data_IF_705552299045
#
_entry.id   IF_705552299045
#
_cell.length_a   1.000
_cell.length_b   1.000
_cell.length_c   1.000
_cell.angle_alpha   90.00
_cell.angle_beta   90.00
_cell.angle_gamma   90.00
#
_symmetry.space_group_name_H-M   'P 1'
#
loop_
_entity.id
_entity.type
_entity.pdbx_description
1 polymer ?
#
# COMPACT_ATOMS: atom_id res chain seq x y z
N UNK A 1 -33.40 -32.23 -50.26
CA UNK A 1 -32.47 -32.10 -49.26
C UNK A 1 -32.61 -31.75 -48.03
N UNK A 2 -32.09 -32.83 -47.37
CA UNK A 2 -32.61 -32.19 -45.37
C UNK A 2 -31.54 -31.17 -45.38
N UNK A 3 -31.63 -29.76 -44.86
CA UNK A 3 -30.81 -29.23 -44.09
C UNK A 3 -30.12 -29.79 -42.76
N UNK A 4 -28.92 -30.11 -42.55
CA UNK A 4 -27.85 -30.59 -41.84
C UNK A 4 -27.87 -29.63 -40.65
N UNK A 5 -29.07 -29.76 -39.24
CA UNK A 5 -29.33 -29.21 -38.34
C UNK A 5 -27.51 -28.84 -38.13
N UNK A 6 -26.99 -27.48 -38.15
CA UNK A 6 -25.96 -26.77 -37.68
C UNK A 6 -25.53 -26.71 -35.80
N UNK A 7 -26.79 -27.46 -35.35
CA UNK A 7 -27.03 -26.66 -34.15
C UNK A 7 -25.65 -27.21 -32.87
N UNK A 8 -24.92 -28.19 -33.41
CA UNK A 8 -23.73 -28.74 -32.83
C UNK A 8 -22.49 -27.67 -33.17
N UNK A 9 -23.01 -27.19 -34.28
CA UNK A 9 -21.46 -26.20 -33.92
C UNK A 9 -21.56 -24.83 -33.54
N UNK A 10 -23.01 -24.58 -33.57
CA UNK A 10 -23.50 -23.15 -32.71
C UNK A 10 -23.17 -23.63 -30.67
N UNK A 11 -23.25 -24.54 -30.67
CA UNK A 11 -23.01 -24.76 -28.98
C UNK A 11 -21.72 -24.90 -28.68
N UNK A 12 -20.90 -25.42 -29.95
CA UNK A 12 -19.42 -25.78 -29.35
C UNK A 12 -18.83 -23.99 -29.80
N UNK A 13 -19.01 -23.44 -30.80
CA UNK A 13 -18.65 -21.64 -30.82
C UNK A 13 -19.39 -21.00 -30.05
N UNK A 14 -20.80 -20.99 -29.07
CA UNK A 14 -20.92 -21.12 -27.68
C UNK A 14 -19.76 -21.17 -26.68
N UNK A 15 -19.65 -22.48 -26.47
CA UNK A 15 -18.85 -22.88 -25.53
C UNK A 15 -17.40 -22.21 -25.43
N UNK A 16 -17.05 -22.14 -27.03
CA UNK A 16 -15.71 -21.10 -27.05
C UNK A 16 -15.73 -20.39 -26.85
N UNK A 17 -16.65 -19.10 -26.73
CA UNK A 17 -17.06 -17.65 -26.45
C UNK A 17 -16.80 -18.07 -25.24
N UNK A 18 -18.12 -18.70 -24.46
CA UNK A 18 -17.82 -18.71 -22.82
C UNK A 18 -16.77 -19.28 -22.43
N UNK A 19 -15.71 -19.99 -22.82
CA UNK A 19 -14.29 -20.40 -22.18
C UNK A 19 -13.45 -19.04 -22.40
N UNK A 20 -13.19 -18.32 -24.02
CA UNK A 20 -12.87 -17.02 -24.13
C UNK A 20 -12.89 -15.82 -22.72
N UNK A 21 -14.31 -15.75 -22.76
CA UNK A 21 -14.79 -14.44 -21.75
C UNK A 21 -14.45 -14.95 -20.34
N UNK A 22 -13.79 -15.58 -20.14
CA UNK A 22 -13.34 -16.82 -18.67
C UNK A 22 -12.08 -16.30 -18.31
N UNK A 23 -11.29 -16.71 -19.64
CA UNK A 23 -9.72 -16.73 -19.72
C UNK A 23 -8.84 -15.72 -20.06
N UNK A 24 -9.40 -14.49 -21.11
CA UNK A 24 -8.44 -14.03 -22.19
C UNK A 24 -8.51 -12.67 -21.30
N UNK A 25 -7.45 -12.24 -21.18
CA UNK A 25 -7.36 -11.07 -20.12
C UNK A 25 -7.50 -9.25 -20.93
N UNK A 26 -8.00 -8.73 -20.25
CA UNK A 26 -8.33 -7.49 -20.77
C UNK A 26 -6.70 -6.50 -20.49
N UNK A 27 -7.29 -5.40 -20.98
CA UNK A 27 -6.01 -3.81 -20.57
C UNK A 27 -6.63 -3.20 -19.38
N UNK A 28 -7.05 -4.32 -18.04
CA UNK A 28 -7.64 -3.79 -16.99
C UNK A 28 -7.77 -4.50 -16.35
N UNK A 29 -7.80 -4.18 -14.80
CA UNK A 29 -7.88 -5.14 -13.34
C UNK A 29 -9.35 -4.84 -12.94
N UNK A 30 -9.48 -6.08 -12.20
CA UNK A 30 -11.09 -5.91 -11.37
C UNK A 30 -9.70 -5.79 -9.91
N UNK A 31 -10.97 -5.05 -8.95
CA UNK A 31 -10.24 -4.71 -7.59
C UNK A 31 -11.40 -5.36 -6.89
N UNK A 32 -11.15 -6.27 -5.46
CA UNK A 32 -12.47 -6.62 -5.15
C UNK A 32 -12.43 -6.38 -3.80
N UNK A 33 -13.33 -7.06 -3.01
CA UNK A 33 -12.72 -7.25 -1.60
C UNK A 33 -11.85 -8.87 -1.47
N UNK A 34 -10.83 -8.25 -0.58
CA UNK A 34 -9.38 -9.36 -0.44
C UNK A 34 -10.06 -9.84 0.79
N UNK A 35 -8.86 -10.12 1.73
CA UNK A 35 -8.74 -10.62 3.40
C UNK A 35 -8.49 -10.17 3.93
N UNK A 36 -8.92 -10.56 5.55
CA UNK A 36 -8.55 -9.98 6.60
C UNK A 36 -7.74 -10.90 7.72
N UNK A 37 -6.45 -10.06 7.48
CA UNK A 37 -5.38 -11.06 8.08
C UNK A 37 -4.91 -11.13 9.45
N UNK A 38 -5.40 -12.28 10.38
CA UNK A 38 -4.75 -12.24 10.95
C UNK A 38 -3.11 -11.75 11.75
N UNK A 39 -2.43 -10.77 11.83
CA UNK A 39 -1.26 -10.37 12.06
C UNK A 39 -0.09 -11.53 12.70
N UNK A 40 -0.64 -12.23 13.55
CA UNK A 40 -0.10 -13.51 14.18
C UNK A 40 0.79 -14.35 13.00
N UNK A 41 0.16 -14.28 11.99
CA UNK A 41 0.54 -15.22 11.12
C UNK A 41 1.50 -14.45 10.13
N UNK A 42 1.71 -13.42 10.23
CA UNK A 42 3.01 -12.70 9.17
C UNK A 42 4.26 -12.09 10.47
N UNK A 43 3.82 -11.75 11.62
CA UNK A 43 4.57 -10.94 12.83
C UNK A 43 4.74 -11.73 13.91
N UNK A 44 6.17 -11.84 14.19
CA UNK A 44 6.32 -12.05 16.07
C UNK A 44 7.62 -11.31 16.24
N UNK A 45 7.13 -10.89 17.50
CA UNK A 45 7.83 -9.69 18.49
C UNK A 45 8.37 -10.92 19.76
N UNK A 46 9.74 -10.39 19.74
CA UNK A 46 10.57 -11.06 20.78
C UNK A 46 10.80 -12.70 20.24
N UNK A 47 10.73 -13.08 18.54
CA UNK A 47 10.85 -14.51 18.16
C UNK A 47 9.11 -15.40 18.89
N UNK A 48 8.52 -14.52 19.77
CA UNK A 48 7.14 -15.07 19.84
C UNK A 48 5.69 -14.65 18.98
N UNK A 49 4.86 -15.52 18.60
CA UNK A 49 3.42 -15.26 18.39
C UNK A 49 2.53 -14.51 19.72
N UNK A 50 2.03 -13.77 19.21
CA UNK A 50 0.89 -13.08 20.32
C UNK A 50 -0.25 -13.94 20.71
N UNK A 51 -0.45 -14.47 22.36
CA UNK A 51 -1.35 -15.38 22.31
C UNK A 51 -2.59 -14.80 23.02
N UNK A 52 -2.63 -13.56 23.11
CA UNK A 52 -3.53 -12.78 23.93
C UNK A 52 -4.99 -13.03 23.26
N UNK A 53 -6.20 -13.22 23.74
CA UNK A 53 -7.55 -13.15 23.54
C UNK A 53 -7.99 -12.67 22.13
N UNK A 54 -8.73 -12.58 21.16
CA UNK A 54 -8.88 -11.89 20.09
C UNK A 54 -8.05 -11.43 18.79
N UNK A 55 -7.72 -10.81 18.13
CA UNK A 55 -7.12 -10.96 17.06
C UNK A 55 -6.70 -9.20 16.75
N UNK A 56 -5.49 -8.97 16.34
CA UNK A 56 -5.30 -7.86 15.68
C UNK A 56 -5.34 -8.17 14.21
N UNK A 57 -6.00 -7.70 13.02
CA UNK A 57 -5.97 -8.23 11.72
C UNK A 57 -5.54 -7.00 10.42
N UNK A 58 -4.67 -6.84 9.58
CA UNK A 58 -4.54 -6.09 8.58
C UNK A 58 -5.37 -6.82 7.47
N UNK A 59 -5.62 -5.79 6.46
CA UNK A 59 -7.02 -5.88 5.43
C UNK A 59 -6.24 -5.89 3.84
N UNK A 60 -6.14 -6.72 3.00
CA UNK A 60 -5.65 -6.50 1.99
C UNK A 60 -6.86 -6.04 0.90
N UNK A 61 -7.20 -5.87 -0.69
CA UNK A 61 -8.00 -5.46 -1.54
C UNK A 61 -7.30 -6.79 -2.84
N UNK A 62 -7.97 -7.47 -3.31
CA UNK A 62 -7.77 -8.30 -4.15
C UNK A 62 -7.63 -7.70 -5.77
N UNK A 63 -6.39 -7.80 -6.64
CA UNK A 63 -6.67 -6.86 -7.44
C UNK A 63 -5.75 -7.91 -8.56
N UNK A 64 -6.50 -8.13 -9.62
CA UNK A 64 -5.94 -9.22 -11.17
C UNK A 64 -6.63 -8.39 -11.75
N UNK A 65 -6.02 -9.00 -13.23
CA UNK A 65 -6.36 -8.68 -14.59
C UNK A 65 -7.91 -8.76 -14.90
N UNK A 66 -8.33 -7.97 -15.38
CA UNK A 66 -10.12 -8.25 -15.56
C UNK A 66 -10.47 -9.21 -16.89
N UNK A 67 -11.57 -9.90 -16.90
CA UNK A 67 -11.38 -10.96 -18.01
C UNK A 67 -13.01 -10.13 -18.50
N UNK A 68 -13.68 -10.41 -19.52
CA UNK A 68 -15.20 -10.22 -20.14
C UNK A 68 -16.16 -10.20 -18.97
N UNK A 69 -15.74 -12.03 -18.25
CA UNK A 69 -16.67 -12.29 -17.22
C UNK A 69 -16.66 -11.50 -15.70
N UNK A 70 -15.49 -10.72 -15.31
CA UNK A 70 -15.00 -9.91 -14.48
C UNK A 70 -15.74 -8.49 -14.68
N UNK A 71 -15.71 -8.20 -15.98
CA UNK A 71 -16.86 -7.13 -16.25
C UNK A 71 -18.01 -6.74 -16.09
N UNK A 72 -18.99 -8.69 -16.00
CA UNK A 72 -20.23 -8.41 -16.14
C UNK A 72 -20.31 -8.46 -14.70
N UNK A 73 -19.47 -9.55 -13.78
CA UNK A 73 -19.15 -9.33 -12.57
C UNK A 73 -19.08 -8.52 -11.60
N UNK A 74 -18.67 -7.73 -12.18
CA UNK A 74 -18.21 -6.20 -11.47
C UNK A 74 -19.54 -5.15 -11.49
N UNK A 75 -20.45 -5.25 -13.09
CA UNK A 75 -21.32 -4.80 -13.07
C UNK A 75 -22.72 -4.93 -12.28
N UNK A 76 -22.52 -6.33 -11.77
CA UNK A 76 -23.90 -7.15 -11.10
C UNK A 76 -23.35 -7.02 -9.43
N UNK A 77 -21.89 -6.72 -8.81
CA UNK A 77 -21.48 -6.65 -7.58
C UNK A 77 -21.24 -5.56 -7.26
N UNK A 78 -21.36 -5.36 -5.94
CA UNK A 78 -20.78 -4.04 -4.92
C UNK A 78 -20.11 -4.33 -4.69
N UNK A 79 -18.87 -3.24 -4.11
CA UNK A 79 -17.60 -2.91 -3.99
C UNK A 79 -16.50 -3.96 -4.75
N UNK A 80 -17.14 -3.83 -5.71
CA UNK A 80 -15.90 -4.01 -7.20
C UNK A 80 -15.69 -3.01 -8.29
N UNK A 81 -14.46 -2.79 -8.22
CA UNK A 81 -14.29 -1.58 -9.20
C UNK A 81 -13.57 -2.43 -10.42
N UNK A 82 -13.73 -1.87 -10.86
CA UNK A 82 -12.46 -1.86 -12.70
C UNK A 82 -11.99 -0.84 -13.21
N UNK A 83 -10.71 -0.95 -13.10
CA UNK A 83 -9.78 0.38 -13.28
C UNK A 83 -9.06 -0.16 -14.93
N UNK A 84 -8.34 0.79 -15.39
CA UNK A 84 -7.34 0.62 -16.37
C UNK A 84 -6.12 0.54 -16.01
N UNK A 85 -5.26 -0.28 -16.76
CA UNK A 85 -3.92 -0.61 -16.40
C UNK A 85 -3.19 0.66 -15.88
N UNK A 86 -3.01 1.41 -16.68
CA UNK A 86 -2.71 2.89 -16.30
C UNK A 86 -3.15 3.53 -14.68
N UNK A 87 -4.33 3.41 -14.02
CA UNK A 87 -4.58 3.48 -12.91
C UNK A 87 -4.41 2.80 -12.00
N UNK A 88 -4.15 1.67 -12.48
CA UNK A 88 -3.63 0.13 -11.67
C UNK A 88 -2.25 0.25 -11.11
N UNK A 89 -1.50 0.19 -12.50
CA UNK A 89 -0.28 0.10 -12.34
C UNK A 89 0.72 1.16 -12.58
N UNK A 90 0.19 2.37 -12.97
CA UNK A 90 0.78 3.59 -13.63
C UNK A 90 1.77 3.09 -15.09
N UNK A 91 1.15 2.15 -15.67
CA UNK A 91 1.67 1.95 -16.70
C UNK A 91 2.95 0.92 -16.63
N UNK A 92 3.13 0.38 -15.50
CA UNK A 92 4.64 -0.92 -15.34
C UNK A 92 3.96 -2.01 -15.50
N UNK A 93 4.87 -3.25 -16.22
CA UNK A 93 4.48 -4.88 -15.89
C UNK A 93 3.71 -5.29 -14.45
N UNK A 94 3.14 -6.20 -14.68
CA UNK A 94 2.81 -6.88 -13.39
C UNK A 94 3.96 -7.47 -12.56
N UNK A 95 5.62 -7.60 -12.65
CA UNK A 95 6.33 -7.82 -12.12
C UNK A 95 7.04 -6.77 -11.60
N UNK A 96 7.16 -5.39 -12.40
CA UNK A 96 7.22 -3.98 -11.55
C UNK A 96 6.69 -3.86 -10.55
N UNK A 97 5.15 -3.68 -10.70
CA UNK A 97 3.98 -3.43 -9.89
C UNK A 97 4.20 -4.26 -8.75
N UNK A 98 4.09 -5.60 -8.80
CA UNK A 98 4.85 -6.27 -7.77
C UNK A 98 5.84 -6.02 -7.17
N UNK A 99 7.22 -5.43 -7.26
CA UNK A 99 8.27 -5.35 -6.80
C UNK A 99 8.16 -4.16 -6.37
N UNK A 100 7.18 -3.24 -6.20
CA UNK A 100 7.16 -1.80 -6.18
C UNK A 100 6.40 -2.07 -4.59
N UNK A 101 5.51 -2.85 -4.93
CA UNK A 101 4.64 -3.18 -3.59
C UNK A 101 5.13 -3.22 -2.87
N UNK A 102 5.91 -4.67 -3.15
CA UNK A 102 7.14 -5.30 -2.15
C UNK A 102 7.83 -3.83 -1.34
N UNK A 103 8.10 -3.40 -1.71
CA UNK A 103 9.10 -2.07 -1.32
C UNK A 103 8.23 -0.97 -0.44
N UNK A 104 6.80 -0.57 -0.79
CA UNK A 104 5.85 -0.14 0.04
C UNK A 104 5.85 -1.24 1.25
N UNK A 105 5.94 -2.46 1.04
CA UNK A 105 5.52 -2.96 2.24
C UNK A 105 6.63 -2.91 3.06
N UNK A 106 7.58 -3.14 3.12
CA UNK A 106 9.14 -2.93 3.53
C UNK A 106 9.05 -1.90 4.38
N UNK A 107 9.00 -0.85 3.27
CA UNK A 107 8.85 0.44 4.64
C UNK A 107 8.06 0.71 5.28
N UNK A 108 6.53 0.38 5.00
CA UNK A 108 5.54 0.34 6.08
C UNK A 108 6.13 -0.68 7.16
N UNK A 109 6.56 -1.70 7.39
CA UNK A 109 6.67 -2.68 8.26
C UNK A 109 8.26 -2.12 8.92
N UNK A 110 8.68 -1.05 7.76
CA UNK A 110 9.97 -0.44 8.95
C UNK A 110 9.39 0.52 9.91
N UNK A 111 8.58 1.14 9.17
CA UNK A 111 7.84 2.39 9.94
C UNK A 111 6.97 1.60 11.32
N UNK A 112 6.20 0.81 10.90
CA UNK A 112 5.25 0.26 12.07
C UNK A 112 6.75 -0.42 13.02
N UNK A 113 7.83 -0.91 12.79
CA UNK A 113 8.72 -0.93 14.10
C UNK A 113 9.09 0.18 14.37
N UNK A 114 9.76 0.92 13.64
CA UNK A 114 9.63 2.16 14.52
C UNK A 114 8.85 2.36 15.20
N UNK A 115 7.59 2.40 14.62
CA UNK A 115 6.45 3.99 15.83
C UNK A 115 5.94 2.96 16.96
N UNK A 116 5.72 1.05 16.47
CA UNK A 116 5.45 0.52 17.44
C UNK A 116 6.68 0.70 18.75
N UNK A 117 7.97 0.40 18.75
CA UNK A 117 8.61 0.21 19.72
C UNK A 117 9.10 2.15 20.68
N UNK A 118 8.85 3.10 19.04
CA UNK A 118 8.74 4.10 20.03
C UNK A 118 7.55 4.56 21.26
N UNK A 119 6.53 4.01 20.91
CA UNK A 119 5.15 4.19 21.11
C UNK A 119 5.54 3.31 22.69
N UNK A 120 5.95 2.31 22.47
CA UNK A 120 6.21 1.26 23.58
C UNK A 120 7.59 1.83 24.54
N UNK A 121 7.94 2.79 24.54
CA UNK A 121 8.99 3.46 24.97
C UNK A 121 10.23 2.77 24.88
N UNK A 122 10.93 1.93 23.98
CA UNK A 122 12.00 1.17 23.62
C UNK A 122 13.02 2.34 22.67
N UNK A 123 14.45 1.90 23.52
CA UNK A 123 15.40 2.25 22.50
C UNK A 123 16.10 1.76 21.17
N UNK A 124 15.29 2.50 20.19
CA UNK A 124 15.14 2.59 18.57
C UNK A 124 16.38 3.57 17.74
N UNK A 125 16.80 3.20 16.81
CA UNK A 125 17.70 4.15 15.74
C UNK A 125 16.45 3.84 14.74
N UNK A 126 16.59 4.85 14.09
CA UNK A 126 15.72 4.67 12.42
C UNK A 126 17.02 5.00 11.62
N UNK A 127 17.45 4.22 10.85
CA UNK A 127 18.62 4.56 9.88
C UNK A 127 18.62 4.91 8.32
N UNK A 128 18.70 6.03 7.98
CA UNK A 128 18.10 6.34 6.55
C UNK A 128 19.58 5.78 5.74
N UNK A 129 19.00 5.19 4.50
CA UNK A 129 19.81 4.36 3.45
C UNK A 129 20.23 5.26 1.93
N UNK A 130 18.95 5.94 1.81
CA UNK A 130 18.72 6.09 0.78
C UNK A 130 16.67 6.69 0.25
N UNK A 131 17.39 6.12 -1.10
CA UNK A 131 15.36 6.08 -1.50
C UNK A 131 15.60 4.99 -2.68
N UNK A 132 14.36 3.87 -2.84
CA UNK A 132 14.57 3.13 -3.44
C UNK A 132 14.05 3.95 -4.79
N UNK A 133 14.41 3.17 -6.08
CA UNK A 133 13.66 3.74 -7.40
C UNK A 133 12.25 2.85 -7.48
N UNK A 134 11.77 3.10 -7.90
CA UNK A 134 10.33 2.84 -7.90
C UNK A 134 9.44 3.10 -9.73
N UNK A 135 10.10 3.99 -10.11
CA UNK A 135 10.10 4.15 -11.86
C UNK A 135 10.86 5.40 -11.95
N UNK A 136 11.61 5.12 -13.37
CA UNK A 136 11.82 6.32 -14.55
C UNK A 136 11.23 6.83 -15.17
N UNK A 137 10.70 7.85 -15.33
CA UNK A 137 10.37 8.94 -16.15
C UNK A 137 10.75 8.39 -17.65
N UNK A 138 10.24 8.72 -18.71
CA UNK A 138 10.51 8.51 -19.92
C UNK A 138 11.21 9.60 -20.82
N UNK A 139 11.01 11.16 -20.20
CA UNK A 139 11.78 11.84 -20.52
C UNK A 139 12.87 12.32 -19.77
N UNK A 140 13.40 11.33 -18.44
CA UNK A 140 14.75 11.30 -17.65
C UNK A 140 15.41 10.96 -18.39
N UNK A 141 17.18 11.83 -17.83
CA UNK A 141 18.13 11.96 -18.05
C UNK A 141 19.16 10.21 -17.54
N UNK A 142 18.24 9.78 -16.80
CA UNK A 142 18.76 8.50 -16.08
C UNK A 142 17.87 7.34 -17.02
N UNK A 143 16.89 7.74 -17.30
CA UNK A 143 15.84 6.09 -18.18
C UNK A 143 17.36 5.28 -18.93
N UNK A 144 16.95 4.00 -18.76
CA UNK A 144 17.93 3.20 -18.83
C UNK A 144 19.04 3.30 -18.03
N UNK A 145 19.74 3.88 -17.16
CA UNK A 145 20.63 4.07 -16.65
C UNK A 145 20.19 3.67 -14.86
N UNK A 146 19.26 4.19 -14.34
CA UNK A 146 18.28 3.68 -12.97
C UNK A 146 17.34 2.45 -13.43
N UNK A 147 17.79 1.72 -12.56
CA UNK A 147 16.35 0.23 -12.40
C UNK A 147 15.81 0.25 -11.45
N UNK A 148 14.34 -0.05 -11.54
CA UNK A 148 13.29 -0.08 -9.86
C UNK A 148 14.52 -1.00 -9.58
N UNK A 149 13.92 -1.11 -8.22
CA UNK A 149 14.61 -1.16 -6.98
C UNK A 149 16.41 -0.78 -6.78
N UNK A 150 17.26 -0.19 -7.84
CA UNK A 150 18.39 0.48 -7.23
C UNK A 150 17.64 1.51 -6.21
N UNK A 151 18.63 1.57 -5.34
CA UNK A 151 18.73 2.73 -3.93
C UNK A 151 19.44 3.71 -4.21
N UNK A 152 19.21 5.24 -4.66
CA UNK A 152 20.00 6.27 -4.65
C UNK A 152 20.55 6.56 -3.25
N UNK A 153 21.51 6.86 -2.79
CA UNK A 153 22.80 7.11 -2.27
C UNK A 153 22.56 8.26 -1.50
N UNK A 154 22.76 8.96 -2.55
CA UNK A 154 24.01 10.61 -2.85
C UNK A 154 23.73 11.22 -3.88
N UNK A 155 23.50 12.65 -3.79
CA UNK A 155 23.32 13.09 -5.35
C UNK A 155 24.36 14.63 -5.17
N UNK A 156 25.23 14.69 -6.28
CA UNK A 156 26.23 15.84 -6.07
C UNK A 156 27.18 15.48 -4.29
N UNK A 157 27.41 13.93 -4.75
CA UNK A 157 28.07 13.87 -3.58
C UNK A 157 27.95 14.21 -1.74
N UNK A 158 26.61 14.75 -1.82
CA UNK A 158 26.13 14.68 -0.59
C UNK A 158 25.01 14.01 -0.54
N UNK A 159 24.82 13.07 0.76
CA UNK A 159 23.98 12.36 1.58
C UNK A 159 23.06 13.32 1.94
N UNK A 160 21.60 12.34 2.40
CA UNK A 160 20.45 13.22 2.78
C UNK A 160 19.94 12.04 4.01
N UNK A 161 19.02 12.71 5.05
CA UNK A 161 18.66 11.89 5.76
C UNK A 161 16.85 11.53 5.66
N UNK A 162 16.46 11.78 4.54
CA UNK A 162 14.91 11.74 4.21
C UNK A 162 14.94 11.51 3.15
N UNK A 163 13.62 11.30 2.28
CA UNK A 163 13.81 11.48 0.87
C UNK A 163 13.14 12.79 0.50
N UNK A 164 12.25 13.62 1.71
CA UNK A 164 12.19 14.76 1.45
C UNK A 164 13.58 15.97 1.48
N UNK A 165 14.32 15.86 2.47
CA UNK A 165 15.42 16.53 2.21
C UNK A 165 16.37 16.36 0.83
N UNK A 166 16.53 14.96 0.51
CA UNK A 166 16.64 14.87 -1.51
C UNK A 166 16.17 15.39 -2.26
N UNK A 167 14.52 15.30 -2.19
CA UNK A 167 13.55 15.98 -3.11
C UNK A 167 13.67 17.43 -2.98
N UNK A 168 13.58 18.25 -1.66
CA UNK A 168 14.10 19.71 -1.89
C UNK A 168 15.29 20.15 -2.36
N UNK A 169 16.67 18.83 -2.36
CA UNK A 169 17.78 19.46 -3.19
C UNK A 169 17.81 19.37 -3.86
N UNK A 170 17.23 18.53 -4.85
CA UNK A 170 16.87 18.08 -5.80
C UNK A 170 16.04 19.56 -7.07
N UNK A 171 15.33 19.53 -6.06
CA UNK A 171 14.16 20.56 -7.10
C UNK A 171 14.78 22.18 -6.80
N UNK A 172 15.77 22.14 -5.70
CA UNK A 172 16.25 23.62 -5.53
C UNK A 172 17.43 23.69 -6.62
N UNK A 173 17.75 22.81 -7.45
CA UNK A 173 18.75 22.91 -8.77
C UNK A 173 18.05 23.73 -9.61
N UNK A 174 18.77 23.99 -11.02
CA UNK A 174 18.85 24.76 -12.04
C UNK A 174 18.20 23.69 -12.92
N UNK A 175 17.28 24.06 -14.42
CA UNK A 175 16.65 23.06 -15.26
C UNK A 175 18.03 23.30 -16.21
N UNK A 176 18.48 21.71 -16.97
CA UNK A 176 19.46 21.89 -17.41
C UNK A 176 21.17 21.30 -16.57
N UNK A 177 20.81 21.86 -15.07
CA UNK A 177 22.00 21.35 -14.54
C UNK A 177 22.35 20.14 -14.58
N UNK A 178 24.03 19.79 -14.51
CA UNK A 178 24.67 18.50 -14.56
C UNK A 178 24.49 18.04 -12.99
N UNK A 179 23.62 16.58 -12.82
CA UNK A 179 23.23 15.69 -11.46
C UNK A 179 24.26 14.22 -11.56
N UNK A 180 25.07 14.19 -10.73
CA UNK A 180 25.54 13.43 -10.32
C UNK A 180 24.53 12.01 -9.63
N UNK A 181 24.52 11.21 -9.85
CA UNK A 181 23.50 10.38 -8.84
C UNK A 181 24.48 9.67 -8.23
N UNK A 182 24.76 8.84 -7.36
CA UNK A 182 25.45 7.75 -6.51
C UNK A 182 24.04 6.90 -6.11
N UNK A 183 24.39 5.39 -6.30
CA UNK A 183 22.97 4.18 -6.45
C UNK A 183 23.96 3.30 -6.19
N UNK A 184 23.43 2.56 -5.39
CA UNK A 184 23.45 1.02 -5.14
C UNK A 184 22.91 0.07 -6.46
N UNK A 185 23.14 -0.75 -7.44
CA UNK A 185 22.53 -1.64 -7.82
C UNK A 185 23.47 -3.25 -7.70
N UNK A 186 22.68 -4.18 -7.17
CA UNK A 186 22.82 -5.39 -6.89
C UNK A 186 24.27 -5.50 -5.67
N UNK A 187 23.83 -4.67 -4.73
CA UNK A 187 25.22 -4.63 -3.61
C UNK A 187 26.47 -3.75 -4.47
N UNK A 188 26.36 -3.61 -5.59
CA UNK A 188 27.64 -2.27 -6.05
C UNK A 188 27.34 -1.38 -5.97
N UNK A 189 27.91 -0.27 -5.29
CA UNK A 189 27.91 1.12 -5.73
C UNK A 189 28.44 1.14 -6.84
N UNK A 190 27.55 2.65 -7.61
CA UNK A 190 27.72 2.98 -8.97
C UNK A 190 27.41 4.42 -8.95
N UNK A 191 27.49 5.34 -9.69
CA UNK A 191 27.60 6.80 -10.15
C UNK A 191 27.12 6.64 -11.60
N UNK A 192 26.28 7.90 -12.11
CA UNK A 192 26.32 8.01 -12.99
C UNK A 192 25.81 9.99 -13.31
N UNK A 193 25.93 10.69 -14.40
CA UNK A 193 25.62 11.60 -14.58
C UNK A 193 24.80 11.85 -15.42
N UNK A 194 23.69 13.00 -15.09
CA UNK A 194 22.49 13.26 -15.60
C UNK A 194 22.25 15.06 -16.12
N UNK A 195 21.04 15.31 -15.83
CA UNK A 195 20.69 16.62 -15.95
C UNK A 195 18.49 16.82 -15.12
N UNK A 196 18.82 17.70 -14.59
CA UNK A 196 17.96 18.29 -14.15
C UNK A 196 16.57 18.51 -15.21
N UNK A 197 15.88 17.96 -14.93
CA UNK A 197 14.52 17.94 -15.82
C UNK A 197 13.44 18.48 -15.14
N UNK A 198 12.69 19.24 -15.78
CA UNK A 198 11.01 19.29 -15.58
C UNK A 198 10.06 18.43 -15.07
N UNK A 199 9.46 18.25 -14.40
CA UNK A 199 8.88 16.83 -14.10
C UNK A 199 7.07 17.51 -14.11
N UNK A 200 6.55 16.61 -14.89
CA UNK A 200 4.55 17.02 -14.83
C UNK A 200 4.30 18.11 -14.06
N UNK A 201 4.51 17.74 -12.88
CA UNK A 201 3.62 18.68 -11.83
C UNK A 201 4.62 20.27 -11.66
N UNK A 202 5.84 20.55 -12.78
CA UNK A 202 5.74 21.37 -13.19
C UNK A 202 7.07 22.16 -11.84
N UNK A 203 7.41 20.75 -10.96
CA UNK A 203 8.73 20.96 -10.01
C UNK A 203 10.19 20.49 -11.20
N UNK A 204 11.41 20.84 -10.44
CA UNK A 204 12.62 20.44 -11.04
C UNK A 204 13.08 18.86 -10.86
N UNK A 205 13.34 18.07 -11.08
CA UNK A 205 13.73 17.19 -10.76
C UNK A 205 14.58 16.21 -11.55
N UNK A 206 14.97 14.73 -11.57
CA UNK A 206 15.68 13.95 -11.88
C UNK A 206 14.84 12.78 -12.88
N UNK A 207 13.23 13.01 -12.51
CA UNK A 207 12.37 12.12 -12.95
C UNK A 207 12.55 11.04 -12.56
N UNK A 208 12.62 10.64 -11.38
CA UNK A 208 12.57 9.13 -10.25
C UNK A 208 11.21 9.10 -9.29
N UNK A 209 10.61 8.15 -9.32
CA UNK A 209 9.54 7.69 -8.54
C UNK A 209 10.71 7.08 -7.38
N UNK A 210 9.88 7.61 -6.02
CA UNK A 210 11.02 6.96 -5.24
C UNK A 210 10.06 7.04 -3.91
N UNK A 211 11.09 5.95 -2.98
CA UNK A 211 10.30 5.86 -1.38
C UNK A 211 11.70 5.38 -0.70
N UNK A 212 11.57 5.76 0.58
CA UNK A 212 12.93 6.01 1.58
C UNK A 212 12.91 4.29 1.47
N UNK A 213 14.28 4.43 1.75
CA UNK A 213 15.17 2.73 2.02
C UNK A 213 15.84 3.13 3.49
N UNK A 214 14.75 2.89 4.61
CA UNK A 214 14.88 2.41 6.00
C UNK A 214 15.40 1.23 6.91
N UNK A 215 16.10 1.55 7.92
CA UNK A 215 16.04 0.53 8.69
C UNK A 215 15.76 0.96 9.87
N UNK A 216 15.65 -0.02 10.98
CA UNK A 216 15.13 -0.28 12.55
C UNK A 216 16.27 -1.22 13.02
N UNK A 217 17.07 0.05 14.02
CA UNK A 217 17.87 -0.59 14.99
C UNK A 217 17.41 -0.90 16.72
N UNK A 218 17.08 -1.96 17.29
CA UNK A 218 16.65 -1.81 18.05
C UNK A 218 16.88 -3.71 19.26
N UNK A 219 17.13 -3.52 20.44
CA UNK A 219 17.23 -5.00 20.86
C UNK A 219 15.93 -5.60 21.12
N UNK A 220 14.87 -5.14 20.30
CA UNK A 220 13.66 -6.18 20.45
C UNK A 220 13.63 -6.70 18.81
N UNK A 221 13.90 -7.51 18.77
CA UNK A 221 13.58 -9.05 17.53
C UNK A 221 12.55 -8.91 17.46
N UNK A 222 12.36 -8.33 15.95
CA UNK A 222 10.83 -8.24 15.10
C UNK A 222 11.00 -8.42 13.75
N UNK A 223 10.23 -9.41 13.62
CA UNK A 223 10.27 -10.29 11.89
C UNK A 223 8.67 -10.17 11.90
N UNK A 224 8.51 -10.01 10.05
CA UNK A 224 7.67 -10.28 9.46
C UNK A 224 8.02 -11.36 8.08
N UNK A 225 6.72 -11.73 8.01
CA UNK A 225 6.85 -12.68 7.06
C UNK A 225 5.37 -12.41 5.88
N UNK A 226 5.69 -11.76 4.96
CA UNK A 226 4.42 -10.96 4.03
C UNK A 226 4.54 -11.75 2.54
N UNK A 227 4.93 -12.76 2.40
CA UNK A 227 5.36 -13.24 1.22
C UNK A 227 4.50 -13.18 0.47
N UNK A 228 4.37 -12.80 -0.86
CA UNK A 228 2.79 -12.11 -1.66
C UNK A 228 2.20 -11.26 -0.98
N UNK A 229 2.13 -10.57 -0.29
CA UNK A 229 1.50 -9.42 0.35
C UNK A 229 1.94 -7.81 0.10
N UNK A 230 1.60 -6.82 -0.28
CA UNK A 230 2.24 -6.09 -1.33
C UNK A 230 1.07 -4.55 -0.09
N UNK A 231 2.03 -3.59 -1.01
CA UNK A 231 1.27 -2.24 -0.17
C UNK A 231 1.51 -1.64 1.06
N UNK A 232 1.37 -0.48 1.26
CA UNK A 232 2.04 0.19 2.25
C UNK A 232 0.73 0.26 3.84
N UNK A 233 -0.58 -0.04 3.34
CA UNK A 233 -1.69 0.36 4.22
C UNK A 233 -1.36 -0.47 5.38
N UNK A 234 -1.01 -1.46 5.70
CA UNK A 234 -0.87 -2.15 7.30
C UNK A 234 0.18 -1.73 8.13
N UNK A 235 0.65 -0.27 8.21
CA UNK A 235 1.48 -0.07 8.98
C UNK A 235 0.97 0.42 9.96
N UNK A 236 -0.30 0.97 10.19
CA UNK A 236 -1.22 1.36 11.28
C UNK A 236 -1.27 -0.41 12.31
N UNK A 237 -1.70 -1.12 11.50
CA UNK A 237 -2.24 -2.44 12.53
C UNK A 237 -1.07 -3.00 12.67
N UNK A 238 -0.06 -3.07 11.99
CA UNK A 238 1.28 -3.41 12.46
C UNK A 238 2.23 -2.25 13.70
N UNK A 239 2.07 -1.51 13.58
CA UNK A 239 2.21 -0.64 14.32
C UNK A 239 1.75 -0.86 16.24
N UNK A 240 0.19 -1.04 15.61
CA UNK A 240 -0.44 -1.11 17.08
C UNK A 240 -0.37 -2.78 17.63
N UNK A 241 -0.12 -3.70 16.50
CA UNK A 241 0.16 -4.90 17.05
C UNK A 241 1.75 -5.03 17.60
N UNK A 242 2.60 -4.16 17.37
CA UNK A 242 3.81 -3.96 18.16
C UNK A 242 3.54 -3.44 19.08
N UNK A 243 3.04 -2.69 19.59
CA UNK A 243 2.73 -2.17 20.46
C UNK A 243 2.64 -2.72 21.78
N UNK A 244 1.35 -3.60 21.57
CA UNK A 244 0.54 -3.96 22.32
C UNK A 244 1.63 -5.60 22.92
N UNK A 245 1.80 -5.85 22.18
CA UNK A 245 2.68 -7.21 22.64
C UNK A 245 3.45 -6.40 23.58
N UNK A 246 3.89 -5.92 23.77
CA UNK A 246 5.55 -5.12 23.92
C UNK A 246 4.88 -4.35 25.33
N UNK A 247 3.76 -3.19 25.62
CA UNK A 247 3.63 -2.85 26.43
C UNK A 247 2.02 -2.28 27.09
N UNK A 248 0.95 -3.37 26.04
CA UNK A 248 -0.19 -3.95 26.37
C UNK A 248 -0.95 -4.71 26.02
N UNK A 249 -0.77 -6.28 26.43
CA UNK A 249 -1.06 -7.05 25.91
C UNK A 249 -2.46 -7.63 25.36
N UNK A 250 -3.26 -7.09 26.62
CA UNK A 250 -4.56 -7.15 26.88
C UNK A 250 -5.50 -5.90 26.06
N UNK A 251 -5.03 -5.17 25.24
CA UNK A 251 -5.22 -4.18 24.85
C UNK A 251 -6.42 -3.99 24.21
N UNK A 252 -6.75 -5.13 23.20
CA UNK A 252 -8.10 -5.60 22.39
C UNK A 252 -8.89 -6.27 23.25
N UNK A 253 -8.20 -6.53 24.49
CA UNK A 253 -10.01 -7.33 25.38
C UNK A 253 -10.21 -8.44 24.90
N UNK A 254 -9.91 -9.09 24.32
CA UNK A 254 -10.28 -10.08 23.47
C UNK A 254 -11.52 -10.18 22.03
N UNK A 255 -10.90 -8.83 21.66
CA UNK A 255 -11.95 -8.13 20.45
C UNK A 255 -11.07 -8.26 18.86
N UNK A 256 -12.05 -8.83 18.08
CA UNK A 256 -11.44 -8.73 16.75
C UNK A 256 -11.33 -7.53 16.49
N UNK A 257 -10.30 -6.94 16.31
CA UNK A 257 -9.61 -5.55 15.78
C UNK A 257 -9.02 -5.47 14.78
N UNK A 258 -9.92 -4.60 13.40
CA UNK A 258 -9.54 -4.86 11.96
C UNK A 258 -9.25 -3.08 11.65
N UNK A 259 -8.23 -2.86 10.34
CA UNK A 259 -7.92 -1.42 10.58
C UNK A 259 -7.11 -1.30 8.84
N UNK A 260 -7.03 -0.10 8.90
CA UNK A 260 -6.00 0.06 7.57
C UNK A 260 -5.21 1.76 7.61
N UNK A 261 -4.13 2.01 7.38
CA UNK A 261 -3.21 3.19 7.35
C UNK A 261 -2.01 2.83 6.77
N UNK A 262 -1.56 3.99 5.80
CA UNK A 262 -0.41 3.97 5.82
C UNK A 262 0.57 4.47 7.53
N UNK A 263 1.46 4.45 8.06
CA UNK A 263 2.29 5.32 9.30
C UNK A 263 3.69 6.04 8.53
N UNK A 264 3.77 7.11 9.12
CA UNK A 264 4.57 7.57 9.00
C UNK A 264 5.68 7.71 10.39
N UNK A 265 6.71 8.57 10.04
CA UNK A 265 8.01 9.02 10.96
C UNK A 265 7.33 9.56 12.47
N UNK A 266 6.28 10.02 12.17
CA UNK A 266 5.74 11.15 13.37
C UNK A 266 4.54 10.30 14.26
N UNK A 267 4.41 9.19 13.43
CA UNK A 267 2.99 8.21 13.78
C UNK A 267 1.53 8.99 13.25
N UNK A 268 1.90 9.77 12.32
CA UNK A 268 0.72 10.03 11.71
C UNK A 268 0.00 8.92 10.58
N UNK A 269 -1.41 8.74 10.50
CA UNK A 269 -2.02 7.53 10.06
C UNK A 269 -2.69 8.46 8.70
N UNK A 270 -1.48 7.73 7.47
CA UNK A 270 -2.03 8.70 5.89
C UNK A 270 -3.21 7.71 5.41
N UNK A 271 -3.59 7.88 4.53
CA UNK A 271 -5.00 7.82 3.75
C UNK A 271 -4.34 6.54 2.80
N UNK A 272 -5.60 5.38 2.08
CA UNK A 272 -5.28 4.24 1.08
C UNK A 272 -6.46 3.97 0.43
N UNK A 273 -5.87 3.13 -0.58
CA UNK A 273 -6.97 3.09 -1.86
C UNK A 273 -7.89 2.19 -1.03
N UNK A 274 -9.05 1.75 -1.64
CA UNK A 274 -9.86 0.91 -1.49
C UNK A 274 -10.88 0.39 -0.23
N UNK A 275 -11.29 1.48 0.71
CA UNK A 275 -11.42 0.93 1.95
C UNK A 275 -12.57 0.91 2.12
N UNK A 276 -13.49 0.67 1.09
CA UNK A 276 -14.60 0.50 0.86
C UNK A 276 -14.45 -1.10 0.84
N UNK A 277 -13.57 -1.80 0.13
CA UNK A 277 -13.67 -3.45 -0.08
C UNK A 277 -13.25 -3.93 1.45
N UNK A 278 -12.36 -2.76 1.97
CA UNK A 278 -11.57 -3.49 3.20
C UNK A 278 -12.39 -3.34 4.39
N UNK A 279 -13.70 -2.71 4.00
CA UNK A 279 -14.16 -2.58 5.18
C UNK A 279 -15.28 -3.85 5.40
N UNK A 280 -15.87 -4.21 3.94
CA UNK A 280 -16.14 -5.63 3.62
C UNK A 280 -15.75 -6.78 3.83
N UNK A 281 -14.31 -6.94 3.74
CA UNK A 281 -13.55 -7.88 4.23
C UNK A 281 -13.56 -7.83 5.30
N UNK A 282 -13.58 -7.14 6.19
CA UNK A 282 -12.88 -6.93 7.67
C UNK A 282 -14.95 -7.38 8.55
N UNK A 283 -15.75 -6.84 8.08
CA UNK A 283 -16.95 -7.36 8.21
C UNK A 283 -17.15 -8.75 8.33
N UNK A 284 -17.03 -9.26 7.15
CA UNK A 284 -16.78 -10.89 6.40
C UNK A 284 -16.04 -11.63 7.71
N UNK A 285 -15.02 -11.39 8.34
CA UNK A 285 -14.01 -11.52 9.10
C UNK A 285 -14.43 -11.35 10.84
N UNK A 286 -15.66 -10.66 11.05
CA UNK A 286 -16.29 -10.80 12.07
C UNK A 286 -15.17 -10.02 13.28
N UNK A 287 -14.83 -8.35 12.48
CA UNK A 287 -14.48 -7.57 12.89
C UNK A 287 -15.10 -6.74 14.13
N UNK A 288 -14.81 -6.65 15.26
CA UNK A 288 -15.80 -5.72 16.18
C UNK A 288 -15.77 -4.32 15.83
N UNK A 289 -14.19 -3.60 15.47
CA UNK A 289 -13.95 -2.41 15.36
C UNK A 289 -12.89 -2.58 14.27
N UNK A 290 -12.97 -1.31 13.44
CA UNK A 290 -12.43 -1.06 11.79
C UNK A 290 -11.23 0.23 12.59
N UNK A 291 -10.34 0.52 12.17
CA UNK A 291 -9.62 2.10 12.33
C UNK A 291 -9.89 2.08 10.83
N UNK A 292 -10.19 3.39 10.59
CA UNK A 292 -10.37 4.49 9.07
C UNK A 292 -9.55 5.48 9.42
N UNK A 293 -8.14 6.04 8.25
CA UNK A 293 -7.56 7.21 8.34
C UNK A 293 -9.04 8.56 8.07
N UNK A 294 -8.83 9.44 8.99
CA UNK A 294 -9.47 10.56 8.73
C UNK A 294 -8.87 11.53 8.59
N UNK A 295 -8.13 11.90 7.42
CA UNK A 295 -7.44 12.89 6.92
C UNK A 295 -8.81 13.69 5.66
N UNK A 296 -8.51 15.42 5.79
CA UNK A 296 -8.75 15.80 4.96
C UNK A 296 -8.67 15.53 3.65
N UNK A 297 -9.92 15.61 2.54
CA UNK A 297 -9.32 15.84 1.34
C UNK A 297 -8.65 16.11 0.77
N UNK A 298 -7.72 16.26 -0.54
CA UNK A 298 -6.94 17.21 -0.72
C UNK A 298 -7.79 17.96 -1.48
N UNK A 299 -7.03 19.05 -1.75
CA UNK A 299 -7.99 20.36 -2.37
C UNK A 299 -7.66 20.10 -3.92
N UNK A 300 -6.80 19.39 -4.89
CA UNK A 300 -6.86 18.62 -6.05
C UNK A 300 -7.92 17.93 -5.72
N UNK A 301 -8.24 17.00 -5.26
CA UNK A 301 -8.85 15.89 -4.98
C UNK A 301 -10.53 16.68 -5.33
N UNK A 302 -10.59 17.54 -3.97
CA UNK A 302 -12.46 18.66 -3.88
C UNK A 302 -12.19 19.26 -5.04
N UNK A 303 -11.12 19.78 -5.99
CA UNK A 303 -11.35 19.93 -7.42
C UNK A 303 -12.09 19.17 -8.52
N UNK A 304 -11.28 18.30 -8.34
CA UNK A 304 -11.45 17.27 -9.48
C UNK A 304 -12.93 16.55 -9.35
N UNK A 305 -13.80 15.97 -8.28
CA UNK A 305 -14.88 15.86 -8.00
C UNK A 305 -14.90 16.39 -6.20
N UNK A 306 -16.60 17.15 -6.59
CA UNK A 306 -16.82 18.11 -5.56
C UNK A 306 -17.80 17.27 -4.23
N UNK A 307 -18.01 16.39 -4.28
CA UNK A 307 -18.30 15.37 -3.63
C UNK A 307 -17.27 14.26 -3.48
N UNK A 308 -16.43 14.23 -3.40
CA UNK A 308 -14.81 13.53 -2.68
C UNK A 308 -14.78 13.40 -0.92
N UNK A 309 -14.84 12.11 -1.15
CA UNK A 309 -14.65 11.55 0.01
C UNK A 309 -13.57 10.92 0.81
N UNK A 310 -13.29 11.97 2.23
CA UNK A 310 -12.13 11.08 2.54
C UNK A 310 -12.39 9.56 3.15
N UNK A 311 -11.33 8.51 3.82
CA UNK A 311 -11.23 7.19 3.78
C UNK A 311 -12.23 6.64 5.47
N UNK A 312 -12.00 7.41 5.78
CA UNK A 312 -13.28 7.66 6.97
C UNK A 312 -14.66 7.47 6.79
N UNK A 313 -15.17 8.72 5.68
CA UNK A 313 -16.63 8.51 5.35
C UNK A 313 -16.81 7.53 4.40
N UNK A 314 -16.07 7.09 3.58
CA UNK A 314 -15.99 6.05 2.84
C UNK A 314 -16.44 5.03 3.45
N UNK A 315 -15.70 4.59 4.68
CA UNK A 315 -15.87 3.47 5.15
C UNK A 315 -16.89 3.50 6.01
N UNK A 316 -17.19 4.65 6.48
CA UNK A 316 -19.04 4.63 7.32
C UNK A 316 -20.16 4.27 6.08
N UNK A 317 -19.72 4.69 4.53
CA UNK A 317 -21.27 4.23 4.01
C UNK A 317 -20.71 2.87 3.48
N UNK A 318 -19.61 2.33 3.22
CA UNK A 318 -19.76 0.91 3.15
C UNK A 318 -20.01 -0.02 4.16
N UNK A 319 -19.62 0.42 5.41
CA UNK A 319 -20.62 -0.17 6.51
C UNK A 319 -22.33 -0.15 6.75
N UNK A 320 -22.33 1.02 5.93
CA UNK A 320 -24.06 1.42 6.23
C UNK A 320 -24.71 0.46 5.37
N UNK A 321 -24.27 0.05 4.58
CA UNK A 321 -24.53 -0.26 2.78
C UNK A 321 -24.55 -1.67 3.07
N UNK A 322 -23.47 -2.57 4.16
CA UNK A 322 -23.20 -3.97 4.32
C UNK A 322 -24.28 -4.35 5.67
N UNK A 323 -24.68 -3.16 6.04
CA UNK A 323 -25.76 -3.24 7.23
C UNK A 323 -24.78 -4.19 8.64
N UNK A 324 -23.37 -3.86 8.39
CA UNK A 324 -22.93 -4.03 9.76
C UNK A 324 -22.76 -3.65 11.01
N UNK A 325 -22.92 -4.14 12.06
CA UNK A 325 -22.52 -3.46 13.33
C UNK A 325 -20.94 -3.58 14.04
N UNK A 326 -19.81 -3.57 12.98
CA UNK A 326 -18.75 -3.28 12.95
C UNK A 326 -18.50 -1.63 13.21
N UNK A 327 -17.93 -1.17 14.66
CA UNK A 327 -17.86 -0.28 14.74
C UNK A 327 -16.73 0.80 13.86
N UNK A 328 -16.73 1.18 13.00
CA UNK A 328 -16.02 2.51 12.14
C UNK A 328 -15.46 3.01 13.01
N UNK A 329 -14.28 3.80 13.20
CA UNK A 329 -13.25 4.55 14.24
C UNK A 329 -12.53 4.88 13.41
N UNK A 330 -12.85 6.53 13.35
CA UNK A 330 -11.85 7.71 12.91
C UNK A 330 -10.47 7.74 13.72
N UNK A 331 -9.18 7.46 12.69
CA UNK A 331 -8.19 7.94 13.36
C UNK A 331 -7.19 8.40 12.29
N UNK A 332 -6.40 9.70 13.39
CA UNK A 332 -5.01 10.49 12.53
C UNK A 332 -3.85 9.98 13.15
N UNK A 333 -3.57 9.01 13.90
CA UNK A 333 -1.75 9.16 14.63
C UNK A 333 -2.74 7.51 15.26
N UNK A 334 -1.34 6.93 15.10
CA UNK A 334 -0.81 5.20 16.22
C UNK A 334 -2.03 5.39 17.56
N UNK A 335 -1.53 6.88 18.07
CA UNK A 335 -2.26 7.42 19.35
C UNK A 335 -3.50 7.70 19.26
N UNK A 336 -4.47 8.10 18.32
CA UNK A 336 -6.12 7.60 18.25
C UNK A 336 -6.78 6.26 18.77
N UNK A 337 -5.41 5.31 18.08
CA UNK A 337 -6.29 4.15 17.81
C UNK A 337 -6.01 3.20 19.24
N UNK A 338 -4.60 3.61 20.13
CA UNK A 338 -4.50 3.28 21.38
C UNK A 338 -4.89 3.92 22.25
N UNK A 339 -5.78 5.23 22.48
CA UNK A 339 -6.46 6.00 23.25
C UNK A 339 -8.23 5.02 22.88
N UNK A 340 -8.54 5.12 21.65
CA UNK A 340 -9.81 4.28 21.41
C UNK A 340 -9.78 3.24 22.18
N UNK A 341 -9.19 2.46 22.41
CA UNK A 341 -8.96 1.02 22.79
C UNK A 341 -8.54 1.02 24.43
N UNK A 342 -8.01 1.80 24.72
CA UNK A 342 -7.81 1.99 26.44
C UNK A 342 -9.11 2.97 26.61
N UNK A 343 -10.41 3.45 26.40
CA UNK A 343 -11.28 4.42 26.64
C UNK A 343 -12.78 3.39 26.32
N UNK A 344 -12.47 2.38 25.76
CA UNK A 344 -13.28 1.74 25.11
C UNK A 344 -12.95 -0.46 25.50
N UNK A 345 -12.81 -0.52 26.45
CA UNK A 345 -12.80 -1.67 27.00
C UNK A 345 -13.43 -2.98 26.81
#
# INVERSE_FOLDING_TARGET
>A
MKKKIRWPLYVIAALIVTFLAFVVPLPYYIEVPGGSEDIRQVLKVNDTEDKEAGAYQFVTVGVQHATLAHMIYAWLTPFTDIRSAQETTGGSSDVEFMRINQFYMQTSQNMAKYQGLKTAGKDIELKYFGVYVLNVTDNSTFKGILNISDTVTAVNDQTFDSSKALIDYVSSQKLGDSVKVTYEEDGQTKSAEGKIITLENGKNGIGIGLIDRTEVISNVPISFSTAGIGGPSAGLMFSLAIYTQIAHPDLRNGRIVAGTGTIDRDGNVGDIGGIDKKVVASARAGAAIFFAPDNPVSEEEQKAHLDAKNNYQTALEAAKTIKTDMKIVPVKTLQDAIDYLKNNP
#
